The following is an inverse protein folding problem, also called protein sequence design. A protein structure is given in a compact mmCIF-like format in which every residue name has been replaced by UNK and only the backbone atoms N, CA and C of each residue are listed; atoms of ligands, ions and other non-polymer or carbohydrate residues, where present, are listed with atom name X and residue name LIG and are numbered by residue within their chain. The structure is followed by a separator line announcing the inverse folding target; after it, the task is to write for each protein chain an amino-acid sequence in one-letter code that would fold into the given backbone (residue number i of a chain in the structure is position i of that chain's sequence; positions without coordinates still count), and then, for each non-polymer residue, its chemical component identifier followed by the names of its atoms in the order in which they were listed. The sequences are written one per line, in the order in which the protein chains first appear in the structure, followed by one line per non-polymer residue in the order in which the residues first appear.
data_IF_317727203443
#
_entry.id   IF_317727203443
#
_cell.length_a   1.000
_cell.length_b   1.000
_cell.length_c   1.000
_cell.angle_alpha   90.00
_cell.angle_beta   90.00
_cell.angle_gamma   90.00
#
_symmetry.space_group_name_H-M   'P 1'
#
loop_
_entity.id
_entity.type
_entity.pdbx_description
1 polymer ?
#
# COMPACT_ATOMS: atom_id res chain seq x y z
N UNK A 1 55.84 20.85 -39.45
CA UNK A 1 57.15 21.89 -38.53
C UNK A 1 56.43 22.67 -38.40
N UNK A 2 55.34 22.97 -37.30
CA UNK A 2 55.31 23.83 -36.33
C UNK A 2 54.71 23.44 -35.02
N UNK A 3 55.44 23.25 -34.13
CA UNK A 3 54.41 23.33 -32.57
C UNK A 3 53.80 24.46 -32.31
N UNK A 4 52.86 24.52 -32.23
CA UNK A 4 52.55 25.72 -30.80
C UNK A 4 52.17 25.42 -29.12
N UNK A 5 53.29 26.12 -28.50
CA UNK A 5 53.46 25.98 -27.35
C UNK A 5 52.08 26.57 -26.24
N UNK A 6 51.99 25.97 -25.61
CA UNK A 6 50.54 26.02 -24.84
C UNK A 6 51.53 27.15 -23.64
N UNK A 7 50.90 28.23 -22.89
CA UNK A 7 51.56 28.67 -21.89
C UNK A 7 50.00 28.54 -20.45
N UNK A 8 50.91 28.53 -19.55
CA UNK A 8 50.30 27.92 -18.50
C UNK A 8 49.29 29.52 -18.04
N UNK A 9 48.28 28.54 -16.93
CA UNK A 9 47.49 29.61 -16.15
C UNK A 9 48.02 30.14 -15.10
N UNK A 10 47.75 31.22 -14.55
CA UNK A 10 47.77 32.22 -13.22
C UNK A 10 47.18 31.61 -12.16
N UNK A 11 47.42 31.39 -10.69
CA UNK A 11 47.41 30.90 -9.54
C UNK A 11 45.87 31.67 -9.03
N UNK A 12 45.05 31.27 -8.43
CA UNK A 12 43.52 32.04 -7.58
C UNK A 12 43.79 31.82 -5.93
N UNK A 13 43.55 33.51 -5.96
CA UNK A 13 43.90 33.96 -4.76
C UNK A 13 43.10 33.57 -3.34
N UNK A 14 43.09 32.87 -2.71
CA UNK A 14 42.07 33.14 -1.38
C UNK A 14 42.07 34.04 -0.52
N UNK A 15 40.59 34.56 -0.53
CA UNK A 15 40.24 35.51 0.15
C UNK A 15 39.91 35.16 1.67
N UNK A 16 40.16 34.80 2.61
CA UNK A 16 39.24 34.59 4.60
C UNK A 16 38.73 35.28 5.12
N UNK A 17 37.76 34.85 4.83
CA UNK A 17 36.39 36.12 5.49
C UNK A 17 36.54 35.24 7.27
N UNK A 18 37.36 36.15 8.26
CA UNK A 18 36.54 35.59 9.74
C UNK A 18 35.33 35.62 10.33
N UNK A 19 35.22 34.87 11.01
CA UNK A 19 33.64 34.84 11.62
C UNK A 19 33.42 36.02 12.66
N UNK A 20 32.11 36.78 12.35
CA UNK A 20 31.80 37.40 13.55
C UNK A 20 30.47 36.99 13.62
N UNK A 21 30.33 36.92 15.64
CA UNK A 21 29.39 36.41 15.90
C UNK A 21 28.01 37.24 15.75
N UNK A 22 26.95 36.23 15.87
CA UNK A 22 25.71 37.56 16.66
C UNK A 22 25.00 36.23 16.64
N UNK A 23 24.60 36.10 18.07
CA UNK A 23 23.44 34.90 18.82
C UNK A 23 22.09 35.63 18.76
N UNK A 24 21.26 34.94 18.18
CA UNK A 24 19.90 35.35 17.60
C UNK A 24 18.89 34.02 17.93
N UNK A 25 18.42 33.59 19.13
CA UNK A 25 17.38 32.50 19.43
C UNK A 25 15.99 32.96 18.46
N UNK A 26 16.28 31.94 17.50
CA UNK A 26 15.14 31.79 16.78
C UNK A 26 14.54 30.14 16.79
N UNK A 27 13.84 29.90 17.62
CA UNK A 27 13.17 28.18 17.34
C UNK A 27 13.13 26.99 16.40
N UNK A 28 14.20 26.16 16.08
CA UNK A 28 14.17 25.24 15.11
C UNK A 28 13.00 24.70 15.26
N UNK A 29 12.16 24.36 14.81
CA UNK A 29 11.24 23.61 14.57
C UNK A 29 10.91 23.50 12.68
N UNK A 30 11.65 23.07 12.33
CA UNK A 30 12.03 22.56 11.38
C UNK A 30 12.04 20.74 11.20
N UNK A 31 10.81 20.22 10.63
CA UNK A 31 10.56 18.79 11.03
C UNK A 31 12.27 18.35 10.49
N UNK A 32 11.97 16.89 11.32
CA UNK A 32 13.22 15.82 10.75
C UNK A 32 13.14 15.46 9.38
N UNK A 33 13.60 15.82 8.39
CA UNK A 33 13.68 15.10 7.06
C UNK A 33 13.75 14.08 6.73
N UNK A 34 12.56 13.23 6.73
CA UNK A 34 12.69 12.00 6.59
C UNK A 34 13.42 11.23 5.91
N UNK A 35 14.68 10.88 6.09
CA UNK A 35 15.14 10.14 4.47
C UNK A 35 14.66 8.41 4.72
N UNK A 36 14.60 8.89 3.27
CA UNK A 36 13.95 6.93 3.09
C UNK A 36 15.62 5.88 3.17
N UNK A 37 15.10 5.43 3.30
CA UNK A 37 16.68 3.84 3.15
C UNK A 37 16.29 3.17 1.77
N UNK A 38 16.80 3.19 1.02
CA UNK A 38 16.40 1.88 0.21
C UNK A 38 17.48 0.86 0.62
N UNK A 39 16.89 -0.12 0.00
CA UNK A 39 17.42 -1.41 0.60
C UNK A 39 17.12 -2.56 -0.44
N UNK A 40 17.64 -3.98 -0.52
CA UNK A 40 17.57 -4.83 -1.62
C UNK A 40 17.37 -6.17 -1.04
N UNK A 41 16.02 -7.11 -1.62
CA UNK A 41 16.30 -8.25 -1.03
C UNK A 41 16.10 -8.86 -2.38
N UNK A 42 15.96 -10.56 -2.25
CA UNK A 42 16.01 -11.05 -4.12
C UNK A 42 15.31 -12.30 -3.72
N UNK A 43 14.02 -12.32 -4.44
CA UNK A 43 12.57 -13.31 -4.96
C UNK A 43 13.55 -14.83 -4.91
N UNK A 44 12.16 -15.78 -5.13
CA UNK A 44 12.62 -17.16 -4.88
C UNK A 44 13.37 -17.11 -6.57
N UNK A 45 12.96 -16.44 -7.35
CA UNK A 45 13.66 -16.85 -9.05
C UNK A 45 14.82 -15.81 -9.31
N UNK A 46 15.63 -15.59 -7.94
CA UNK A 46 16.77 -14.81 -8.05
C UNK A 46 16.72 -13.33 -8.47
N UNK A 47 15.65 -12.83 -8.75
CA UNK A 47 14.99 -11.24 -9.24
C UNK A 47 15.25 -10.48 -7.67
N UNK A 48 16.31 -9.70 -8.31
CA UNK A 48 16.51 -8.71 -7.05
C UNK A 48 15.32 -7.14 -6.78
N UNK A 49 14.53 -7.33 -5.65
CA UNK A 49 13.67 -6.21 -5.76
C UNK A 49 14.30 -4.92 -4.36
N UNK A 50 14.05 -4.02 -4.85
CA UNK A 50 14.24 -2.47 -4.44
C UNK A 50 12.82 -2.33 -3.71
N UNK A 51 13.67 -2.05 -1.92
CA UNK A 51 12.40 -1.62 -1.28
C UNK A 51 12.79 -0.40 -0.13
N UNK A 52 11.63 0.18 0.10
CA UNK A 52 12.39 1.38 0.70
C UNK A 52 10.99 1.03 2.28
N UNK A 53 11.82 1.65 3.84
CA UNK A 53 10.72 1.63 4.56
C UNK A 53 10.92 3.04 5.03
N UNK A 54 9.97 3.85 6.03
CA UNK A 54 10.12 5.51 5.92
C UNK A 54 9.08 5.36 7.06
N UNK A 55 9.17 6.48 8.15
CA UNK A 55 8.35 6.64 8.79
C UNK A 55 8.15 5.82 10.42
N UNK A 56 7.02 5.85 10.70
CA UNK A 56 6.89 5.02 12.42
C UNK A 56 5.76 5.03 12.68
N UNK A 57 4.78 4.32 13.64
CA UNK A 57 3.66 3.42 13.78
C UNK A 57 3.47 1.88 13.12
N UNK A 58 1.60 1.85 13.06
CA UNK A 58 1.29 0.20 12.51
C UNK A 58 1.97 0.58 10.79
N UNK A 59 2.53 -1.17 10.19
CA UNK A 59 2.87 -1.33 9.34
C UNK A 59 1.86 -0.97 8.26
N UNK A 60 1.88 -0.22 7.19
CA UNK A 60 1.21 -0.31 5.85
C UNK A 60 2.26 -0.38 4.93
N UNK A 61 2.01 -1.74 4.27
CA UNK A 61 2.62 -1.44 2.58
C UNK A 61 2.05 -1.39 1.60
N UNK A 62 2.67 -0.17 0.73
CA UNK A 62 1.94 -0.06 -0.14
C UNK A 62 2.65 -0.91 -1.33
N UNK A 63 1.56 -1.71 -1.80
CA UNK A 63 1.46 -2.89 -2.90
C UNK A 63 2.37 -2.13 -4.58
N UNK A 64 3.57 -2.87 -4.67
CA UNK A 64 4.16 -1.88 -6.30
C UNK A 64 3.11 -1.90 -7.13
N UNK A 65 3.03 -0.74 -8.15
CA UNK A 65 2.34 -0.07 -8.91
C UNK A 65 3.28 0.16 -10.32
N UNK A 66 2.08 -0.10 -11.36
CA UNK A 66 3.03 -0.20 -12.66
C UNK A 66 3.42 1.26 -12.86
N UNK A 67 4.95 1.00 -13.27
CA UNK A 67 6.12 2.06 -13.35
C UNK A 67 6.49 3.09 -11.93
N UNK A 68 6.75 2.02 -10.98
CA UNK A 68 7.47 2.77 -9.75
C UNK A 68 8.76 2.78 -9.73
N UNK A 69 8.96 3.75 -9.21
CA UNK A 69 10.76 4.02 -8.85
C UNK A 69 10.45 5.36 -7.78
N UNK A 70 11.85 4.11 -6.72
CA UNK A 70 11.92 4.61 -5.21
C UNK A 70 12.02 5.57 -5.13
N UNK A 71 13.08 6.26 -5.93
CA UNK A 71 14.12 7.92 -6.07
C UNK A 71 13.03 8.61 -6.86
N UNK A 72 12.56 8.64 -8.04
CA UNK A 72 11.97 9.45 -8.44
C UNK A 72 10.30 9.36 -7.65
N UNK A 73 9.61 8.54 -6.82
CA UNK A 73 8.78 8.99 -6.33
C UNK A 73 8.90 9.87 -4.98
N UNK A 74 9.92 9.83 -4.34
CA UNK A 74 10.09 10.54 -3.94
C UNK A 74 9.65 12.26 -3.73
N UNK A 75 10.76 12.36 -4.86
CA UNK A 75 10.42 13.98 -5.09
C UNK A 75 9.60 14.54 -6.06
N UNK A 76 8.64 13.82 -6.14
CA UNK A 76 7.36 13.74 -7.28
C UNK A 76 6.56 14.25 -6.71
N UNK A 77 6.16 15.36 -7.71
CA UNK A 77 5.29 16.73 -7.65
C UNK A 77 3.54 15.96 -7.56
N UNK A 78 3.33 14.39 -8.13
CA UNK A 78 2.87 13.76 -7.90
C UNK A 78 2.25 12.40 -6.56
N UNK A 79 3.29 12.01 -6.64
CA UNK A 79 3.57 11.14 -5.29
C UNK A 79 3.71 11.23 -4.03
N UNK A 80 5.20 12.76 -3.99
CA UNK A 80 5.82 12.93 -2.86
C UNK A 80 4.27 13.55 -1.14
N UNK A 81 3.48 13.61 -1.74
CA UNK A 81 2.47 13.86 -1.15
C UNK A 81 2.01 12.78 -0.01
N UNK A 82 1.46 11.58 -0.89
CA UNK A 82 0.85 10.56 -0.62
C UNK A 82 2.03 9.35 0.43
N UNK A 83 3.42 9.72 0.32
CA UNK A 83 4.30 9.27 0.92
C UNK A 83 4.65 10.01 2.10
N UNK A 84 4.66 11.67 1.96
CA UNK A 84 5.06 11.87 3.62
C UNK A 84 3.93 11.43 4.08
N UNK A 85 2.44 12.07 3.95
CA UNK A 85 1.18 11.89 4.66
C UNK A 85 0.96 10.52 5.15
N UNK A 86 1.17 9.90 4.52
CA UNK A 86 1.48 8.49 4.59
C UNK A 86 2.32 7.60 5.98
N UNK A 87 3.27 8.10 5.47
CA UNK A 87 4.42 7.88 6.56
C UNK A 87 5.03 8.23 7.91
N UNK A 88 4.02 9.49 8.17
CA UNK A 88 3.82 10.62 8.74
C UNK A 88 3.52 9.58 10.05
N UNK A 89 2.60 8.87 9.71
CA UNK A 89 1.94 7.97 10.65
C UNK A 89 1.42 6.81 10.44
N UNK A 90 2.58 6.15 9.75
CA UNK A 90 2.49 4.71 9.96
C UNK A 90 4.13 4.24 9.23
N UNK A 91 4.64 2.91 9.71
CA UNK A 91 6.13 2.70 8.98
C UNK A 91 5.57 2.26 7.64
N UNK A 92 5.83 3.11 6.77
CA UNK A 92 5.49 2.93 5.49
C UNK A 92 6.50 2.04 4.81
N UNK A 93 5.97 1.17 4.15
CA UNK A 93 6.80 0.25 3.44
C UNK A 93 6.58 -0.08 1.72
N UNK A 94 7.22 -0.16 0.84
CA UNK A 94 7.22 0.49 -0.36
C UNK A 94 8.28 -0.12 -1.13
N UNK A 95 8.03 -0.89 -2.31
CA UNK A 95 9.13 -1.44 -3.27
C UNK A 95 8.51 -1.36 -4.65
N UNK A 96 9.79 -1.01 -5.41
CA UNK A 96 9.56 -1.42 -7.01
C UNK A 96 9.30 -2.40 -7.53
N UNK A 97 8.50 -2.61 -8.71
CA UNK A 97 7.96 -3.99 -9.32
C UNK A 97 9.33 -4.13 -10.25
N UNK A 98 9.70 -5.46 -10.44
CA UNK A 98 10.49 -6.31 -11.23
C UNK A 98 10.54 -5.77 -12.33
N UNK A 99 11.60 -5.21 -13.02
CA UNK A 99 11.30 -4.95 -14.23
C UNK A 99 11.45 -3.08 -13.86
N UNK A 100 11.41 -2.71 -12.85
CA UNK A 100 10.84 -1.50 -12.92
C UNK A 100 11.87 -0.20 -11.92
N UNK A 101 11.63 0.80 -11.66
CA UNK A 101 13.13 1.62 -10.78
C UNK A 101 14.28 0.91 -10.51
N UNK A 102 14.39 0.97 -9.20
CA UNK A 102 15.80 0.74 -8.93
C UNK A 102 15.98 -1.31 -9.11
N UNK A 103 14.57 -1.96 -8.87
CA UNK A 103 14.42 -3.65 -8.85
C UNK A 103 15.01 -3.92 -10.54
N UNK A 104 15.48 -5.20 -10.66
CA UNK A 104 15.98 -5.64 -11.65
C UNK A 104 15.02 -5.29 -12.80
N UNK A 105 15.87 -5.11 -14.02
CA UNK A 105 15.33 -5.04 -15.16
C UNK A 105 14.48 -6.75 -15.74
N UNK A 106 14.92 -7.67 -15.01
CA UNK A 106 14.44 -9.28 -15.78
C UNK A 106 13.03 -8.77 -15.18
N UNK A 107 12.08 -9.18 -16.06
CA UNK A 107 10.40 -8.86 -15.36
C UNK A 107 10.06 -10.67 -15.40
N UNK A 108 11.00 -11.56 -15.90
CA UNK A 108 10.29 -12.90 -16.00
C UNK A 108 8.96 -13.56 -16.62
N UNK A 109 7.94 -14.42 -16.21
CA UNK A 109 6.70 -14.28 -16.70
C UNK A 109 5.73 -13.77 -15.86
N UNK A 110 5.24 -12.32 -15.63
CA UNK A 110 4.66 -11.73 -15.25
C UNK A 110 3.24 -12.35 -14.74
N UNK A 111 3.02 -12.58 -13.36
CA UNK A 111 1.38 -12.89 -12.96
C UNK A 111 1.09 -12.38 -11.62
N UNK A 112 -0.02 -12.65 -11.15
CA UNK A 112 -0.77 -12.24 -9.75
C UNK A 112 0.51 -13.13 -9.01
N UNK A 113 0.43 -14.58 -9.19
CA UNK A 113 1.46 -15.54 -8.52
C UNK A 113 2.36 -14.88 -8.07
N UNK A 114 3.35 -14.17 -9.45
CA UNK A 114 5.15 -13.79 -9.54
C UNK A 114 4.61 -12.66 -8.14
N UNK A 115 3.52 -11.49 -8.78
CA UNK A 115 3.77 -10.39 -8.24
C UNK A 115 3.51 -10.50 -6.38
N UNK A 116 2.78 -11.49 -6.41
CA UNK A 116 2.25 -11.89 -4.76
C UNK A 116 3.56 -12.65 -4.07
N UNK A 117 4.13 -13.45 -4.70
CA UNK A 117 5.83 -13.91 -4.15
C UNK A 117 6.67 -12.79 -4.15
N UNK A 118 6.63 -11.81 -4.64
CA UNK A 118 7.73 -10.28 -4.33
C UNK A 118 7.02 -9.55 -3.53
N UNK A 119 6.09 -9.27 -3.01
CA UNK A 119 5.05 -8.56 -1.83
C UNK A 119 5.26 -9.47 -0.66
N UNK A 120 5.33 -10.78 -1.07
CA UNK A 120 5.92 -11.64 0.33
C UNK A 120 7.50 -11.83 0.65
N UNK A 121 8.18 -11.69 -0.19
CA UNK A 121 9.59 -11.52 -0.33
C UNK A 121 10.14 -10.13 0.34
N UNK A 122 9.37 -8.91 0.18
CA UNK A 122 9.82 -7.60 0.37
C UNK A 122 9.22 -7.70 2.07
N UNK A 123 7.84 -8.36 2.70
CA UNK A 123 7.45 -7.90 3.65
C UNK A 123 7.93 -9.15 4.75
N UNK A 124 8.98 -10.08 4.24
CA UNK A 124 9.01 -10.98 5.07
C UNK A 124 11.04 -10.48 5.00
N UNK A 125 11.58 -9.52 4.36
CA UNK A 125 13.17 -8.95 4.27
C UNK A 125 12.78 -7.79 5.61
N UNK A 126 11.96 -7.18 5.72
CA UNK A 126 11.39 -6.34 6.89
C UNK A 126 11.08 -6.66 7.74
N UNK A 127 10.60 -8.29 7.65
CA UNK A 127 10.33 -8.33 8.96
C UNK A 127 8.91 -8.26 9.54
N UNK A 128 7.78 -8.04 8.65
CA UNK A 128 6.30 -7.60 9.02
C UNK A 128 5.87 -9.12 9.07
N UNK A 129 4.94 -9.51 10.63
CA UNK A 129 4.29 -10.13 11.11
C UNK A 129 2.81 -10.06 10.38
N UNK A 130 2.52 -8.58 10.79
CA UNK A 130 0.96 -8.74 10.67
C UNK A 130 1.40 -6.94 10.34
N UNK A 131 0.54 -6.52 8.73
CA UNK A 131 0.98 -5.11 8.65
C UNK A 131 -1.06 -5.15 7.93
N UNK A 132 -0.96 -3.81 7.10
CA UNK A 132 -2.03 -3.21 6.32
C UNK A 132 -1.96 -3.34 5.00
N UNK A 133 -2.95 -3.25 4.45
CA UNK A 133 -2.30 -2.92 2.42
C UNK A 133 -3.03 -1.80 2.08
N UNK A 134 -2.07 -1.46 1.06
CA UNK A 134 -2.50 -0.84 0.06
C UNK A 134 -2.19 -0.80 -1.25
N UNK A 135 -3.54 -1.01 -1.78
CA UNK A 135 -3.17 -1.34 -3.55
C UNK A 135 -4.01 -0.71 -4.24
N UNK A 136 -3.01 0.18 -5.06
CA UNK A 136 -3.26 1.71 -5.92
C UNK A 136 -3.46 0.66 -6.79
N UNK A 137 -4.49 0.90 -8.26
CA UNK A 137 -4.51 1.23 -9.84
C UNK A 137 -4.32 -1.01 -9.46
N UNK A 138 -3.83 -1.39 -10.19
CA UNK A 138 -3.57 -3.05 -10.45
C UNK A 138 -2.54 -3.81 -9.22
N UNK A 139 -1.90 -2.88 -8.46
CA UNK A 139 -1.67 -3.36 -7.29
C UNK A 139 -2.86 -3.92 -6.29
N UNK A 140 -4.09 -3.03 -6.39
CA UNK A 140 -5.50 -4.05 -5.33
C UNK A 140 -5.66 -5.39 -5.54
N UNK A 141 -5.48 -6.08 -7.15
CA UNK A 141 -5.29 -7.72 -7.48
C UNK A 141 -4.60 -8.10 -6.61
N UNK A 142 -3.76 -7.42 -6.83
CA UNK A 142 -2.10 -8.33 -5.81
C UNK A 142 -2.90 -8.10 -4.32
N UNK A 143 -3.20 -7.28 -3.76
CA UNK A 143 -3.07 -6.92 -2.35
C UNK A 143 -4.30 -7.65 -2.06
N UNK A 144 -5.60 -7.99 -2.65
CA UNK A 144 -6.94 -8.92 -2.98
C UNK A 144 -5.95 -10.79 -2.66
N UNK A 145 -5.12 -10.66 -3.94
CA UNK A 145 -4.78 -12.04 -4.22
C UNK A 145 -3.67 -12.38 -2.79
N UNK A 146 -3.31 -11.62 -2.05
CA UNK A 146 -2.67 -12.13 -1.24
C UNK A 146 -3.12 -11.87 0.15
N UNK A 147 -4.36 -11.07 0.46
CA UNK A 147 -5.09 -11.14 1.25
C UNK A 147 -5.90 -12.39 1.75
N UNK A 148 -6.52 -13.10 0.63
CA UNK A 148 -7.08 -14.47 0.58
C UNK A 148 -5.92 -15.28 0.95
N UNK A 149 -4.62 -15.40 0.28
CA UNK A 149 -3.92 -16.31 0.64
C UNK A 149 -2.83 -16.50 1.95
N UNK A 150 -3.11 -15.35 2.60
CA UNK A 150 -2.43 -14.99 3.71
C UNK A 150 -3.34 -14.37 4.87
N UNK A 151 -4.28 -14.80 5.10
CA UNK A 151 -5.18 -13.93 6.35
C UNK A 151 -5.19 -13.47 7.62
N UNK A 152 -3.57 -14.26 7.99
CA UNK A 152 -3.21 -14.18 9.64
C UNK A 152 -2.26 -12.95 9.78
N UNK A 153 -1.43 -12.53 8.13
CA UNK A 153 -0.85 -11.39 7.84
C UNK A 153 -0.89 -10.47 7.37
N UNK A 154 -2.21 -9.93 7.37
CA UNK A 154 -3.35 -9.15 6.84
C UNK A 154 -4.34 -8.51 8.05
N UNK A 155 -3.76 -7.01 8.33
CA UNK A 155 -4.94 -6.66 9.11
C UNK A 155 -6.00 -5.96 8.97
N UNK A 156 -5.56 -4.95 7.58
CA UNK A 156 -6.50 -4.64 6.22
C UNK A 156 -5.96 -4.62 5.49
N UNK A 157 -7.64 -4.03 4.48
CA UNK A 157 -6.77 -4.32 2.82
C UNK A 157 -7.19 -2.47 2.72
N UNK A 158 -6.81 -1.16 1.68
CA UNK A 158 -7.33 -0.24 1.09
C UNK A 158 -7.03 -0.56 -0.43
N UNK A 159 -8.18 -0.82 -0.96
CA UNK A 159 -7.62 -0.50 -2.54
C UNK A 159 -8.32 0.96 -3.10
N UNK A 160 -7.54 1.94 -3.85
CA UNK A 160 -7.56 2.90 -4.06
C UNK A 160 -7.47 2.90 -6.13
N UNK A 161 -8.79 3.00 -6.74
CA UNK A 161 -9.12 2.84 -8.20
C UNK A 161 -8.70 1.69 -8.90
N UNK A 162 -8.68 0.36 -8.41
CA UNK A 162 -8.22 -0.49 -8.72
C UNK A 162 -9.65 -1.54 -9.00
N UNK A 163 -9.30 -2.63 -9.87
CA UNK A 163 -9.42 -3.57 -10.36
C UNK A 163 -9.66 -5.37 -9.91
N UNK A 164 -10.42 -5.99 -10.16
CA UNK A 164 -10.61 -7.14 -9.90
C UNK A 164 -9.86 -8.04 -10.97
N UNK A 165 -10.39 -7.53 -12.81
CA UNK A 165 -10.17 -8.17 -13.47
C UNK A 165 -9.65 -7.76 -14.51
N UNK A 166 -8.78 -7.78 -15.22
CA UNK A 166 -7.97 -6.98 -16.37
C UNK A 166 -8.93 -7.25 -17.65
N UNK A 167 -8.62 -6.16 -18.29
CA UNK A 167 -9.26 -5.40 -19.81
C UNK A 167 -9.23 -6.68 -21.14
N UNK A 168 -8.57 -7.61 -20.75
CA UNK A 168 -9.13 -8.91 -21.41
C UNK A 168 -10.61 -9.53 -21.04
N UNK A 169 -10.45 -9.88 -19.36
CA UNK A 169 -12.14 -10.12 -19.18
C UNK A 169 -13.70 -8.97 -19.17
N UNK A 170 -12.41 -7.49 -19.48
CA UNK A 170 -14.09 -6.47 -19.93
C UNK A 170 -14.18 -6.90 -21.76
N UNK A 171 -13.70 -7.67 -22.35
CA UNK A 171 -13.66 -7.68 -23.38
C UNK A 171 -12.84 -6.04 -24.30
N UNK A 172 -11.86 -5.60 -23.96
CA UNK A 172 -11.45 -4.66 -24.20
C UNK A 172 -9.61 -5.20 -24.80
N UNK A 173 -9.31 -6.00 -25.35
CA UNK A 173 -8.29 -6.90 -26.13
C UNK A 173 -8.06 -5.85 -27.58
N UNK A 174 -9.06 -5.67 -27.93
CA UNK A 174 -8.55 -4.50 -29.07
C UNK A 174 -7.19 -3.20 -28.42
N UNK A 175 -8.30 -2.32 -27.31
CA UNK A 175 -7.42 -1.60 -26.77
C UNK A 175 -6.06 -2.02 -26.57
N UNK A 176 -6.20 -2.93 -25.40
CA UNK A 176 -4.81 -3.52 -24.61
C UNK A 176 -3.94 -3.79 -25.89
N UNK A 177 -4.05 -4.58 -27.29
CA UNK A 177 -3.38 -4.21 -28.21
C UNK A 177 -2.91 -3.15 -29.10
N UNK A 178 -3.59 -2.22 -29.08
CA UNK A 178 -3.25 -1.15 -29.61
C UNK A 178 -2.43 -0.09 -28.70
N UNK A 179 -2.81 0.40 -27.48
CA UNK A 179 -1.66 0.68 -26.35
C UNK A 179 -0.32 -0.24 -26.26
N UNK A 180 -0.05 -1.48 -26.36
CA UNK A 180 0.54 -2.49 -26.24
C UNK A 180 1.98 -2.11 -27.42
N UNK A 181 1.08 -2.09 -28.82
CA UNK A 181 2.15 -1.47 -29.96
C UNK A 181 2.72 0.07 -29.64
N UNK A 182 1.21 0.84 -29.30
CA UNK A 182 2.09 2.43 -29.08
C UNK A 182 3.08 2.33 -27.84
N UNK A 183 3.12 1.44 -26.86
CA UNK A 183 4.36 1.67 -25.55
C UNK A 183 5.58 1.02 -26.41
N UNK A 184 5.39 0.25 -27.43
CA UNK A 184 6.62 -0.15 -28.16
C UNK A 184 7.43 0.86 -29.01
N UNK A 185 6.38 1.37 -29.51
CA UNK A 185 7.07 2.31 -30.36
C UNK A 185 7.24 3.63 -30.06
N UNK A 186 6.44 4.56 -29.15
CA UNK A 186 6.60 5.59 -28.06
C UNK A 186 7.64 6.01 -26.96
N UNK A 187 7.53 4.80 -26.45
CA UNK A 187 8.35 5.00 -24.80
C UNK A 187 9.11 6.05 -24.50
N UNK A 188 10.67 5.42 -25.98
CA UNK A 188 11.86 6.05 -25.95
C UNK A 188 11.75 7.09 -26.57
N UNK A 189 11.28 7.74 -27.50
CA UNK A 189 11.33 8.46 -28.95
C UNK A 189 11.32 9.97 -27.64
N UNK A 190 12.13 10.73 -28.47
CA UNK A 190 12.13 12.23 -27.93
C UNK A 190 11.16 12.68 -27.69
N UNK A 191 10.31 12.61 -29.05
CA UNK A 191 8.71 13.46 -28.87
C UNK A 191 7.90 13.09 -27.79
N UNK A 192 7.61 13.82 -26.86
CA UNK A 192 6.87 13.43 -25.91
C UNK A 192 5.15 12.94 -26.03
N UNK A 193 4.28 13.05 -27.70
CA UNK A 193 3.11 13.06 -27.61
C UNK A 193 2.61 11.89 -27.04
N UNK A 194 3.83 10.59 -27.12
CA UNK A 194 3.06 8.90 -27.13
C UNK A 194 2.83 9.57 -25.19
N UNK A 195 3.71 9.53 -24.73
CA UNK A 195 3.75 9.99 -23.03
C UNK A 195 2.76 10.51 -22.39
N UNK A 196 1.85 11.96 -23.18
CA UNK A 196 1.14 12.80 -22.51
C UNK A 196 -0.19 11.86 -23.01
N UNK A 197 -0.43 10.54 -23.62
CA UNK A 197 -1.64 10.29 -23.92
C UNK A 197 -1.46 9.41 -22.49
N UNK A 198 -0.60 8.74 -21.57
CA UNK A 198 -0.72 8.21 -20.08
C UNK A 198 -1.48 9.76 -19.27
N UNK A 199 0.16 10.26 -19.52
CA UNK A 199 -0.33 11.61 -18.47
C UNK A 199 -1.52 12.46 -18.03
N UNK A 200 -2.40 12.73 -19.65
CA UNK A 200 -3.95 13.10 -19.75
C UNK A 200 -4.63 12.08 -19.49
N UNK A 201 -4.85 10.84 -19.38
CA UNK A 201 -5.45 9.79 -18.79
C UNK A 201 -5.15 9.39 -17.00
N UNK A 202 -4.23 9.58 -16.84
CA UNK A 202 -3.48 9.22 -15.46
C UNK A 202 -4.10 10.47 -14.49
N UNK A 203 -3.89 11.89 -15.11
CA UNK A 203 -3.91 13.12 -14.44
C UNK A 203 -4.63 14.06 -15.67
N UNK A 204 -5.77 13.92 -15.50
CA UNK A 204 -6.72 14.74 -16.70
C UNK A 204 -6.54 16.13 -16.06
N UNK A 205 -6.21 16.41 -14.53
CA UNK A 205 -6.47 18.06 -13.92
C UNK A 205 -5.55 17.97 -13.17
N UNK A 206 -4.21 17.27 -13.94
CA UNK A 206 -2.97 17.64 -13.56
C UNK A 206 -1.54 18.60 -14.21
N UNK A 207 -1.36 20.05 -13.56
CA UNK A 207 -0.49 21.05 -14.29
C UNK A 207 0.27 20.41 -15.06
N UNK A 208 0.50 21.49 -16.00
CA UNK A 208 1.84 21.17 -17.00
C UNK A 208 2.66 20.45 -16.26
N UNK A 209 3.28 20.93 -14.98
CA UNK A 209 4.66 19.95 -14.40
C UNK A 209 4.59 19.24 -13.73
N UNK A 210 3.37 18.69 -13.37
CA UNK A 210 2.93 17.71 -12.84
C UNK A 210 2.73 16.30 -14.16
N UNK A 211 1.88 16.63 -15.26
CA UNK A 211 2.04 15.68 -16.49
C UNK A 211 3.68 15.78 -17.30
N UNK A 212 4.13 16.91 -17.63
CA UNK A 212 5.75 16.75 -17.89
C UNK A 212 6.51 15.67 -16.74
N UNK A 213 6.56 15.90 -15.06
CA UNK A 213 7.51 15.00 -14.55
C UNK A 213 6.72 13.28 -14.53
N UNK A 214 5.58 13.41 -14.96
CA UNK A 214 4.70 12.04 -15.03
C UNK A 214 5.37 11.00 -16.07
N UNK A 215 5.45 12.15 -17.32
CA UNK A 215 6.22 11.43 -18.65
C UNK A 215 7.42 11.15 -18.34
N UNK A 216 8.17 12.41 -18.02
CA UNK A 216 10.01 11.30 -17.37
C UNK A 216 9.70 10.42 -16.41
N UNK A 217 9.19 9.89 -15.44
CA UNK A 217 8.85 9.12 -14.73
C UNK A 217 8.81 7.78 -15.83
N UNK A 218 7.60 8.01 -16.63
CA UNK A 218 7.33 6.29 -17.66
C UNK A 218 8.53 6.23 -18.32
N UNK A 219 9.17 7.36 -18.85
CA UNK A 219 10.81 6.58 -19.42
C UNK A 219 11.42 6.24 -18.85
N UNK A 220 12.10 6.95 -17.07
CA UNK A 220 12.77 6.36 -16.81
C UNK A 220 12.55 4.88 -15.79
N UNK A 221 11.56 4.68 -15.40
CA UNK A 221 11.28 4.27 -14.45
C UNK A 221 11.29 2.08 -15.30
N UNK A 222 11.60 2.56 -16.32
CA UNK A 222 11.71 1.24 -17.03
C UNK A 222 11.86 1.09 -18.62
N UNK A 223 11.86 0.02 -19.55
CA UNK A 223 12.20 -0.27 -20.56
C UNK A 223 11.12 -0.14 -21.62
N UNK A 224 10.61 0.31 -22.98
CA UNK A 224 9.62 -0.06 -23.47
C UNK A 224 9.35 -1.89 -23.72
N UNK A 225 10.01 -3.00 -23.75
CA UNK A 225 9.70 -4.01 -24.04
C UNK A 225 9.47 -4.61 -22.69
N UNK A 226 10.02 -4.03 -21.34
CA UNK A 226 9.48 -4.32 -20.19
C UNK A 226 8.15 -3.80 -19.47
N UNK A 227 7.78 -2.34 -19.85
CA UNK A 227 6.51 -1.21 -20.03
C UNK A 227 5.24 -2.79 -20.83
N UNK A 228 5.58 -2.45 -22.02
CA UNK A 228 4.69 -3.47 -22.41
C UNK A 228 3.99 -5.24 -22.40
N UNK A 229 5.51 -5.62 -21.69
CA UNK A 229 5.04 -6.80 -21.42
C UNK A 229 4.47 -6.76 -19.99
N UNK A 230 4.66 -5.85 -19.21
CA UNK A 230 3.79 -5.62 -18.01
C UNK A 230 2.27 -5.69 -18.10
N UNK A 231 2.39 -4.07 -18.83
CA UNK A 231 0.90 -3.50 -19.14
C UNK A 231 -0.26 -5.10 -19.96
N UNK A 232 0.43 -5.80 -20.85
CA UNK A 232 0.10 -6.96 -21.27
C UNK A 232 -0.61 -8.01 -19.77
N UNK A 233 0.51 -8.28 -19.25
CA UNK A 233 0.01 -9.13 -18.05
C UNK A 233 -0.95 -8.91 -16.99
N UNK A 234 -0.63 -7.55 -16.90
CA UNK A 234 -2.28 -6.96 -16.06
C UNK A 234 -3.38 -7.41 -16.74
N UNK A 235 -3.94 -7.35 -18.30
CA UNK A 235 -4.73 -7.65 -18.92
C UNK A 235 -5.68 -8.60 -18.67
N UNK A 236 -4.21 -9.79 -18.39
CA UNK A 236 -4.51 -10.85 -17.97
C UNK A 236 -5.10 -11.51 -16.59
N UNK A 237 -4.98 -10.48 -15.77
CA UNK A 237 -5.03 -10.61 -14.25
C UNK A 237 -6.73 -11.00 -14.06
N UNK A 238 -7.09 -11.76 -13.21
CA UNK A 238 -8.43 -12.14 -12.63
C UNK A 238 -8.25 -12.52 -11.06
N UNK A 239 -8.78 -12.26 -10.42
CA UNK A 239 -9.01 -12.57 -8.75
C UNK A 239 -10.08 -12.29 -8.48
N UNK A 240 -11.27 -12.48 -9.40
CA UNK A 240 -12.84 -12.57 -9.32
C UNK A 240 -12.73 -13.89 -7.78
N UNK A 241 -12.10 -14.85 -7.89
CA UNK A 241 -12.37 -16.18 -7.57
C UNK A 241 -11.77 -15.45 -5.78
N UNK A 242 -10.73 -14.98 -5.98
CA UNK A 242 -9.91 -14.87 -4.22
C UNK A 242 -10.65 -13.61 -3.76
N UNK A 243 -11.55 -13.23 -4.26
CA UNK A 243 -11.96 -11.32 -3.75
C UNK A 243 -13.07 -12.07 -2.32
N UNK A 244 -13.91 -12.98 -3.14
CA UNK A 244 -15.06 -13.53 -1.71
C UNK A 244 -14.15 -14.14 -0.98
N UNK A 245 -12.93 -14.70 -0.40
CA UNK A 245 -11.82 -15.33 0.58
C UNK A 245 -11.48 -14.38 1.27
N UNK A 246 -11.18 -13.07 0.65
CA UNK A 246 -10.16 -11.86 1.44
C UNK A 246 -11.12 -11.61 3.12
N UNK A 247 -10.62 -12.10 4.20
CA UNK A 247 -11.42 -12.14 5.62
C UNK A 247 -10.95 -10.81 6.34
N UNK A 248 -10.18 -9.91 6.15
CA UNK A 248 -9.32 -8.31 6.46
C UNK A 248 -10.47 -7.44 5.93
N UNK A 249 -11.08 -6.48 6.36
CA UNK A 249 -12.05 -5.58 6.33
C UNK A 249 -11.15 -4.61 5.20
N UNK A 250 -12.40 -4.42 4.41
CA UNK A 250 -11.31 -3.56 3.63
C UNK A 250 -12.44 -2.24 2.78
N UNK A 251 -11.49 -1.51 2.76
CA UNK A 251 -12.03 -0.14 2.28
C UNK A 251 -11.76 -0.36 0.58
N UNK A 252 -12.52 0.15 -0.62
CA UNK A 252 -12.32 0.52 -1.42
C UNK A 252 -12.91 1.89 -2.01
N UNK A 253 -11.68 2.23 -2.62
CA UNK A 253 -12.29 4.03 -3.00
C UNK A 253 -11.62 4.14 -3.98
N UNK A 254 -12.83 4.82 -5.16
CA UNK A 254 -12.60 5.14 -6.42
C UNK A 254 -12.84 6.59 -6.87
N UNK A 255 -12.00 7.35 -7.99
CA UNK A 255 -12.44 8.16 -8.33
C UNK A 255 -13.59 8.55 -9.56
N UNK A 256 -14.55 8.99 -9.39
CA UNK A 256 -15.79 9.32 -9.76
C UNK A 256 -15.62 8.84 -11.45
N UNK A 257 -14.71 9.69 -11.96
CA UNK A 257 -14.77 9.85 -13.24
C UNK A 257 -13.04 9.65 -13.90
N UNK A 258 -12.69 8.26 -13.14
CA UNK A 258 -11.26 7.59 -13.38
C UNK A 258 -11.39 7.28 -14.93
N UNK A 259 -10.39 7.38 -15.82
CA UNK A 259 -10.33 7.41 -17.28
C UNK A 259 -9.37 6.17 -17.40
N UNK A 260 -8.66 5.71 -16.36
CA UNK A 260 -7.71 4.45 -16.67
C UNK A 260 -8.25 3.28 -16.13
N UNK A 261 -8.68 3.54 -14.88
CA UNK A 261 -10.17 2.29 -14.45
C UNK A 261 -11.14 2.84 -14.26
N UNK A 262 -12.33 2.14 -14.87
CA UNK A 262 -13.65 2.44 -14.46
C UNK A 262 -14.24 2.50 -13.20
N UNK A 263 -15.13 2.86 -12.94
CA UNK A 263 -15.40 3.20 -11.03
C UNK A 263 -16.14 1.75 -11.31
N UNK A 264 -17.42 1.53 -12.36
CA UNK A 264 -17.52 -0.10 -12.45
C UNK A 264 -16.54 -0.91 -11.26
N UNK A 265 -15.25 -1.25 -11.77
CA UNK A 265 -14.39 -1.93 -11.44
C UNK A 265 -13.89 -1.93 -9.83
N UNK A 266 -14.11 -0.94 -9.00
CA UNK A 266 -14.39 -0.46 -8.07
C UNK A 266 -15.17 -0.88 -7.15
N UNK A 267 -16.37 -0.75 -8.06
CA UNK A 267 -17.74 -1.20 -6.94
C UNK A 267 -17.93 -3.00 -7.04
N UNK A 268 -16.97 -3.31 -8.44
CA UNK A 268 -17.45 -5.28 -8.49
C UNK A 268 -16.31 -5.44 -6.86
N UNK A 269 -15.51 -4.95 -7.06
CA UNK A 269 -14.57 -5.33 -6.01
C UNK A 269 -15.11 -5.21 -4.84
N UNK A 270 -15.58 -3.91 -4.47
CA UNK A 270 -16.60 -4.06 -3.11
C UNK A 270 -17.80 -5.03 -3.21
N UNK A 271 -18.87 -5.29 -4.24
CA UNK A 271 -19.31 -6.25 -4.08
C UNK A 271 -18.53 -7.86 -4.12
N UNK A 272 -17.36 -7.77 -4.26
CA UNK A 272 -17.03 -9.19 -4.33
C UNK A 272 -16.62 -9.61 -3.26
N UNK A 273 -15.48 -8.79 -2.00
CA UNK A 273 -15.35 -9.07 -0.86
C UNK A 273 -16.25 -8.33 0.05
N UNK A 274 -16.19 -9.79 1.01
CA UNK A 274 -17.17 -9.48 2.20
C UNK A 274 -16.62 -8.45 2.76
N UNK A 275 -17.98 -7.70 3.77
CA UNK A 275 -18.09 -6.53 4.35
C UNK A 275 -17.09 -5.55 4.01
N UNK A 276 -17.21 -5.15 2.52
CA UNK A 276 -15.99 -4.19 2.08
C UNK A 276 -16.43 -2.78 2.54
N UNK A 277 -16.12 -1.95 2.17
CA UNK A 277 -16.71 -0.33 2.10
C UNK A 277 -16.66 0.51 0.78
N UNK A 278 -17.15 1.32 0.06
CA UNK A 278 -17.29 1.14 -0.82
C UNK A 278 -16.93 3.00 -0.78
N UNK A 279 -16.41 3.71 -1.13
CA UNK A 279 -16.29 5.36 -1.03
C UNK A 279 -15.83 5.87 -2.41
N UNK A 280 -16.85 6.58 -2.72
CA UNK A 280 -16.92 7.44 -4.59
C UNK A 280 -16.42 8.74 -4.00
N UNK A 281 -15.01 8.95 -4.40
CA UNK A 281 -14.68 10.40 -4.63
C UNK A 281 -14.74 11.13 -5.60
N UNK A 282 -14.92 12.56 -5.41
CA UNK A 282 -15.19 12.97 -6.53
C UNK A 282 -13.63 13.92 -7.37
N UNK A 283 -13.64 12.92 -7.83
CA UNK A 283 -12.26 13.44 -8.65
C UNK A 283 -11.86 12.52 -10.58
N UNK A 284 -11.34 13.32 -11.39
CA UNK A 284 -11.27 12.41 -12.07
C UNK A 284 -10.03 11.89 -12.68
N UNK A 285 -9.15 11.98 -11.25
CA UNK A 285 -7.38 11.62 -11.54
C UNK A 285 -7.10 10.59 -11.13
N UNK A 286 -6.59 9.48 -11.95
CA UNK A 286 -6.13 7.86 -11.11
C UNK A 286 -5.30 8.26 -10.18
N UNK A 287 -4.91 8.85 -10.45
CA UNK A 287 -3.60 9.06 -8.70
C UNK A 287 -4.09 10.58 -8.36
N UNK A 288 -4.29 10.64 -7.13
CA UNK A 288 -4.90 12.17 -6.37
C UNK A 288 -3.91 12.86 -6.32
N UNK A 289 -4.27 14.20 -6.49
CA UNK A 289 -3.14 15.26 -6.76
C UNK A 289 -3.06 15.83 -5.21
N UNK A 290 -2.24 16.38 -4.30
CA UNK A 290 -2.23 17.14 -3.51
C UNK A 290 -3.24 18.62 -3.37
N UNK A 291 -3.12 19.02 -3.90
CA UNK A 291 -4.53 20.27 -4.52
C UNK A 291 -5.67 19.69 -4.69
N UNK A 292 -5.85 18.79 -4.51
CA UNK A 292 -7.57 18.34 -4.91
C UNK A 292 -8.11 17.61 -4.23
N UNK A 293 -9.74 18.38 -3.46
CA UNK A 293 -10.29 18.32 -2.24
C UNK A 293 -10.66 16.43 -1.48
N UNK A 294 -10.99 15.62 -3.01
CA UNK A 294 -10.71 14.32 -3.15
C UNK A 294 -9.57 13.68 -2.22
N UNK A 295 -8.17 14.27 -2.54
CA UNK A 295 -7.04 13.77 -1.81
C UNK A 295 -7.31 14.21 0.08
N UNK A 296 -7.92 15.11 0.38
CA UNK A 296 -8.32 15.49 1.75
C UNK A 296 -9.16 14.59 2.54
N UNK A 297 -10.32 14.20 1.38
CA UNK A 297 -11.01 12.88 2.02
C UNK A 297 -10.55 11.75 1.81
N UNK A 298 -9.83 10.98 1.09
CA UNK A 298 -9.31 9.88 0.88
C UNK A 298 -8.47 10.19 2.07
N UNK A 299 -7.40 10.86 2.40
CA UNK A 299 -6.42 10.93 3.43
C UNK A 299 -7.12 10.67 4.85
N UNK A 300 -8.49 11.53 4.46
CA UNK A 300 -9.16 11.18 6.21
C UNK A 300 -9.92 9.63 6.66
N UNK A 301 -9.98 9.30 5.35
CA UNK A 301 -11.07 7.79 5.26
C UNK A 301 -10.26 6.57 5.46
N UNK A 302 -8.58 7.49 4.79
CA UNK A 302 -7.52 6.04 5.37
C UNK A 302 -7.29 6.16 6.79
N UNK A 303 -7.22 7.50 7.30
CA UNK A 303 -6.67 7.34 8.36
C UNK A 303 -7.68 7.04 9.25
N UNK A 304 -9.11 7.48 9.41
CA UNK A 304 -10.27 6.86 9.83
C UNK A 304 -10.26 4.96 10.31
N UNK A 305 -9.66 4.47 9.11
CA UNK A 305 -10.19 2.82 8.69
C UNK A 305 -8.89 2.41 9.36
N UNK A 306 -7.82 2.84 9.40
CA UNK A 306 -6.80 1.94 9.67
C UNK A 306 -6.37 2.72 10.92
N UNK A 307 -6.67 3.64 11.96
CA UNK A 307 -6.71 4.15 13.19
C UNK A 307 -7.54 3.34 14.21
N UNK A 308 -9.03 2.98 13.36
CA UNK A 308 -9.19 1.74 14.72
C UNK A 308 -8.98 0.15 15.14
N UNK A 309 -7.36 0.50 14.79
CA UNK A 309 -6.53 -1.14 14.99
C UNK A 309 -5.86 -0.83 16.33
N UNK A 310 -5.11 1.12 16.19
CA UNK A 310 -4.90 1.59 17.09
C UNK A 310 -5.38 1.68 18.35
N UNK A 311 -6.73 1.61 18.35
CA UNK A 311 -7.52 1.50 19.57
C UNK A 311 -7.77 0.02 20.05
N UNK A 312 -7.49 -1.19 19.38
CA UNK A 312 -7.56 -2.26 19.60
C UNK A 312 -6.62 -2.98 20.17
N UNK A 313 -5.47 -2.54 19.83
CA UNK A 313 -4.35 -2.66 20.96
C UNK A 313 -4.39 -2.41 22.35
N UNK A 314 -5.39 -1.41 22.60
CA UNK A 314 -5.59 -0.73 23.66
C UNK A 314 -6.37 -1.77 24.67
N UNK A 315 -5.81 -2.48 26.00
CA UNK A 315 -6.89 -3.02 26.82
C UNK A 315 -8.07 -2.40 26.89
N UNK A 316 -9.43 -3.01 26.51
CA UNK A 316 -11.07 -2.66 26.87
C UNK A 316 -11.51 -3.14 28.05
N UNK A 317 -11.67 -2.92 28.52
CA UNK A 317 -12.43 -3.30 30.06
C UNK A 317 -11.62 -3.44 31.44
N UNK A 318 -12.26 -3.77 32.19
CA UNK A 318 -11.33 -4.10 33.53
C UNK A 318 -10.30 -5.40 33.81
N UNK A 319 -10.33 -6.15 32.46
CA UNK A 319 -9.63 -7.55 32.09
C UNK A 319 -8.25 -7.51 31.31
N UNK A 320 -8.25 -5.94 30.71
CA UNK A 320 -7.00 -6.19 29.94
C UNK A 320 -7.09 -6.76 28.57
N UNK A 321 -8.43 -6.94 28.07
CA UNK A 321 -8.54 -7.64 27.12
C UNK A 321 -8.80 -6.65 25.50
N UNK A 322 -7.93 -7.18 24.72
CA UNK A 322 -7.86 -6.62 23.30
C UNK A 322 -9.46 -6.90 22.76
N UNK A 323 -9.95 -5.58 21.71
CA UNK A 323 -11.02 -5.68 20.82
C UNK A 323 -11.03 -7.46 20.10
N UNK A 324 -9.95 -7.50 20.07
CA UNK A 324 -10.12 -9.21 19.03
C UNK A 324 -10.08 -10.21 20.09
N UNK A 325 -9.59 -9.95 21.48
CA UNK A 325 -9.73 -11.06 22.58
C UNK A 325 -10.94 -10.82 22.82
N UNK A 326 -12.21 -10.26 22.91
CA UNK A 326 -13.05 -9.70 23.52
C UNK A 326 -14.44 -10.40 22.34
N UNK A 327 -14.20 -10.56 21.29
CA UNK A 327 -14.24 -10.94 19.79
C UNK A 327 -14.67 -12.39 19.85
N UNK A 328 -13.41 -12.95 20.20
CA UNK A 328 -13.32 -14.18 20.31
C UNK A 328 -13.88 -14.86 21.29
N UNK A 329 -14.02 -13.85 22.60
CA UNK A 329 -14.23 -14.52 23.79
C UNK A 329 -15.71 -14.60 23.67
N UNK A 330 -16.35 -13.63 23.13
CA UNK A 330 -17.76 -13.38 22.52
C UNK A 330 -18.83 -14.80 21.62
N UNK A 331 -17.50 -15.19 20.86
CA UNK A 331 -17.83 -16.25 20.47
C UNK A 331 -17.54 -17.72 20.77
N UNK A 332 -16.74 -17.96 21.83
CA UNK A 332 -16.64 -18.69 22.87
C UNK A 332 -17.75 -18.62 23.51
N UNK A 333 -18.24 -17.68 24.26
CA UNK A 333 -19.62 -17.25 25.02
C UNK A 333 -20.76 -18.15 24.37
N UNK A 334 -21.20 -17.58 23.01
CA UNK A 334 -21.93 -18.09 22.13
C UNK A 334 -21.60 -19.79 22.01
N UNK A 335 -21.00 -20.32 22.32
CA UNK A 335 -20.79 -21.71 22.24
C UNK A 335 -20.06 -22.49 20.69
N UNK A 336 -19.59 -21.32 20.43
CA UNK A 336 -18.83 -21.83 19.13
C UNK A 336 -17.64 -22.97 19.27
N UNK A 337 -17.37 -23.95 18.72
CA UNK A 337 -15.62 -24.75 18.20
C UNK A 337 -14.59 -23.36 17.51
N UNK A 338 -13.38 -24.04 18.36
CA UNK A 338 -12.79 -22.86 17.90
C UNK A 338 -12.28 -22.89 15.87
N UNK A 339 -13.16 -24.29 15.62
CA UNK A 339 -12.85 -24.20 14.07
C UNK A 339 -14.14 -23.60 13.16
N UNK A 340 -15.26 -23.46 14.46
CA UNK A 340 -16.28 -22.36 13.67
C UNK A 340 -15.83 -20.83 14.07
N UNK A 341 -15.17 -20.61 15.09
CA UNK A 341 -14.91 -19.24 15.14
C UNK A 341 -13.37 -19.15 14.39
N UNK A 342 -12.81 -19.82 13.58
CA UNK A 342 -11.82 -19.84 12.69
C UNK A 342 -12.83 -19.38 11.24
N UNK A 343 -13.17 -20.05 11.49
CA UNK A 343 -14.31 -19.51 10.21
C UNK A 343 -15.21 -18.35 10.07
N UNK A 344 -15.60 -18.10 11.12
CA UNK A 344 -16.37 -17.23 11.14
C UNK A 344 -15.44 -15.95 11.70
N UNK A 345 -14.55 -16.00 12.17
CA UNK A 345 -13.21 -14.48 11.97
C UNK A 345 -12.33 -15.02 10.92
N UNK A 346 -11.86 -15.61 10.53
CA UNK A 346 -11.42 -15.71 8.41
C UNK A 346 -10.06 -16.13 9.63
N UNK A 347 -10.11 -16.90 10.50
CA UNK A 347 -8.83 -16.87 11.38
C UNK A 347 -8.27 -18.71 10.93
N UNK A 348 -6.93 -18.82 11.01
CA UNK A 348 -6.84 -20.45 11.46
C UNK A 348 -6.71 -20.76 13.00
N UNK A 349 -7.28 -22.05 12.86
CA UNK A 349 -7.51 -22.59 14.20
C UNK A 349 -6.47 -22.28 15.32
N UNK A 350 -5.32 -22.27 15.11
CA UNK A 350 -4.03 -21.88 15.50
C UNK A 350 -3.75 -21.16 16.37
N UNK A 351 -4.12 -19.90 15.26
CA UNK A 351 -4.49 -18.40 16.12
C UNK A 351 -6.05 -18.53 16.14
N UNK A 352 -6.53 -18.67 16.59
CA UNK A 352 -7.65 -18.90 18.02
C UNK A 352 -7.29 -19.49 18.98
N UNK A 353 -6.88 -20.72 19.07
CA UNK A 353 -6.16 -21.28 20.28
C UNK A 353 -4.97 -19.96 20.96
N UNK A 354 -3.96 -19.43 19.99
CA UNK A 354 -3.15 -18.94 20.85
C UNK A 354 -4.26 -17.73 21.49
N UNK A 355 -5.03 -17.18 20.91
CA UNK A 355 -6.14 -15.76 21.28
C UNK A 355 -6.64 -16.09 22.77
N UNK A 356 -7.32 -17.24 22.49
CA UNK A 356 -7.90 -17.77 24.00
C UNK A 356 -6.55 -18.47 25.10
N UNK A 357 -5.44 -18.89 24.59
CA UNK A 357 -4.62 -18.60 25.83
C UNK A 357 -3.74 -17.61 26.59
N UNK A 358 -4.02 -16.60 25.20
CA UNK A 358 -3.66 -14.80 25.92
C UNK A 358 -4.98 -14.43 26.99
N UNK A 359 -6.32 -15.06 26.54
CA UNK A 359 -7.47 -14.53 26.88
C UNK A 359 -7.38 -15.21 28.10
N UNK A 360 -7.24 -16.78 28.30
CA UNK A 360 -6.99 -17.19 29.61
C UNK A 360 -6.07 -16.23 30.75
N UNK A 361 -4.80 -16.23 30.59
CA UNK A 361 -3.79 -15.82 30.91
C UNK A 361 -4.58 -14.45 31.47
N UNK A 362 -4.69 -13.47 30.93
CA UNK A 362 -5.36 -11.81 30.90
C UNK A 362 -6.31 -12.05 31.88
N UNK A 363 -7.33 -13.29 32.11
CA UNK A 363 -8.62 -13.50 32.71
C UNK A 363 -8.13 -14.42 34.21
N UNK A 364 -6.96 -15.10 33.92
CA UNK A 364 -6.14 -15.82 35.38
C UNK A 364 -7.04 -16.79 35.42
N UNK A 365 -7.73 -17.65 34.35
CA UNK A 365 -8.18 -18.59 34.02
C UNK A 365 -7.96 -20.24 33.26
N UNK A 366 -7.80 -20.82 34.34
CA UNK A 366 -7.28 -21.95 33.90
C UNK A 366 -7.62 -23.53 33.83
N UNK A 367 -7.34 -24.27 33.52
CA UNK A 367 -7.97 -25.46 33.57
C UNK A 367 -8.77 -25.80 32.35
N UNK A 368 -9.12 -27.38 32.86
CA UNK A 368 -10.82 -27.98 31.91
C UNK A 368 -11.34 -27.27 31.78
N UNK A 369 -12.20 -26.08 32.54
CA UNK A 369 -12.67 -25.58 33.04
C UNK A 369 -12.78 -24.07 32.53
N UNK A 370 -11.51 -23.60 32.13
CA UNK A 370 -10.97 -22.36 31.89
C UNK A 370 -11.98 -21.79 30.40
N UNK A 371 -12.69 -22.63 29.60
CA UNK A 371 -13.43 -22.56 28.19
C UNK A 371 -14.84 -22.15 29.03
N UNK A 372 -15.32 -22.54 29.92
CA UNK A 372 -16.75 -22.61 30.35
C UNK A 372 -16.32 -20.99 31.32
N UNK A 373 -15.21 -20.96 32.00
CA UNK A 373 -15.00 -20.16 33.28
C UNK A 373 -14.71 -18.17 32.36
N UNK A 374 -14.48 -19.01 31.15
CA UNK A 374 -14.24 -17.30 30.51
C UNK A 374 -15.57 -17.21 29.51
N UNK A 375 -16.21 -17.99 29.21
CA UNK A 375 -17.53 -18.15 28.53
C UNK A 375 -18.19 -16.85 29.53
N UNK A 376 -18.36 -17.23 31.07
CA UNK A 376 -19.01 -16.91 32.14
C UNK A 376 -18.64 -15.33 32.61
N UNK A 377 -17.49 -15.48 32.56
CA UNK A 377 -16.85 -13.91 32.71
C UNK A 377 -17.27 -13.24 31.34
N UNK A 378 -17.85 -13.35 30.40
CA UNK A 378 -17.83 -12.27 29.03
C UNK A 378 -19.04 -11.78 29.41
N UNK A 379 -20.22 -12.87 29.98
CA UNK A 379 -21.43 -12.14 29.91
C UNK A 379 -21.49 -11.10 31.28
N UNK A 380 -20.63 -11.09 32.19
CA UNK A 380 -20.67 -10.12 33.41
C UNK A 380 -20.22 -8.87 32.58
N UNK A 381 -19.10 -8.82 31.32
CA UNK A 381 -18.70 -7.48 31.22
C UNK A 381 -19.43 -7.05 30.01
N UNK A 382 -20.41 -7.63 29.71
CA UNK A 382 -21.46 -6.81 28.93
C UNK A 382 -22.65 -6.33 29.56
N UNK A 383 -22.61 -6.24 30.83
CA UNK A 383 -23.90 -5.35 31.55
C UNK A 383 -23.24 -4.01 31.59
N UNK A 384 -24.34 -2.82 31.47
CA UNK A 384 -23.50 -1.81 31.74
C UNK A 384 -23.65 -1.10 33.26
N UNK A 385 -22.36 -0.64 33.11
CA UNK A 385 -22.34 -0.28 34.74
C UNK A 385 -23.40 0.48 35.52
N UNK A 386 -23.93 -0.56 36.27
CA UNK A 386 -25.35 0.17 37.21
C UNK A 386 -24.74 1.33 37.87
N UNK A 387 -25.30 2.22 38.08
CA UNK A 387 -25.48 3.83 38.67
C UNK A 387 -25.76 3.34 40.04
N UNK A 388 -25.44 3.60 41.07
CA UNK A 388 -26.58 3.74 42.44
C UNK A 388 -27.42 4.44 42.19
N UNK A 389 -28.57 4.43 42.30
CA UNK A 389 -29.65 5.19 42.18
C UNK A 389 -29.50 6.01 43.84
N UNK A 390 -29.95 7.08 43.43
CA UNK A 390 -29.33 8.15 44.79
C UNK A 390 -31.25 8.56 44.76
#
# INVERSE_FOLDING_TARGET
MHRRQVSPAPPSQRLGVTPGGLAGAGGELYGRSVKQHVRFCTARDGVRLAYAVQGSGPPLVRVATWLSHLELDWESPVWRHWLKQLGDRHTLVRYDERGCGLSDRNIGDPSVDVWVGDLETVVDAVGLERFALLGVSQAAAIAVAYAARHPDRVSRVVLYGGYARGRRFSGQVREEEAIVAAIRAGWTTPNPAFRRMFSALYLPNGTAEQMAWYEDLLRRSTTAGAAAALYRARGRVNVCDLAPQVCARTLVMHARDDRVVPVQEGRLLATLIPDAHFILLDSANHILLEQEPAWDVFLSEIEAFLGTDARSGLPIGAAGLTARELEVLRLVSEGLTNQSIAGRLCLSVRTVERHLTNIYAKLQVSGKAGRASAAALSVQLDEPPRFPSR
#
